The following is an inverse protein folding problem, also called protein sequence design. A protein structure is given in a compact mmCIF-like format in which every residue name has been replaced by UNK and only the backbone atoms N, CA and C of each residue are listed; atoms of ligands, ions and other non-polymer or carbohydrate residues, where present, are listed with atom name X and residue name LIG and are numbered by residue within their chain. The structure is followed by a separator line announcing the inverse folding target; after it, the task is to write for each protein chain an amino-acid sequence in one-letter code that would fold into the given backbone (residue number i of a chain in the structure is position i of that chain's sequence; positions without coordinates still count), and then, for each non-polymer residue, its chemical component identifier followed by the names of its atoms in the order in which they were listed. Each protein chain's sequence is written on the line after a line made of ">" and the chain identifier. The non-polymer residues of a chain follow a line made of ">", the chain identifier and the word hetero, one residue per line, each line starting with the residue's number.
data_IF_335356052733
#
_entry.id   IF_335356052733
#
_cell.length_a   1.000
_cell.length_b   1.000
_cell.length_c   1.000
_cell.angle_alpha   90.00
_cell.angle_beta   90.00
_cell.angle_gamma   90.00
#
_symmetry.space_group_name_H-M   'P 1'
#
loop_
_entity.id
_entity.type
_entity.pdbx_description
1 polymer ?
#
# COMPACT_ATOMS: atom_id res chain seq x y z
N UNK A 1 20.91 -13.46 8.38
CA UNK A 1 19.94 -13.37 9.29
C UNK A 1 18.62 -12.81 8.43
N UNK A 2 18.43 -12.59 6.99
CA UNK A 2 17.71 -11.75 5.68
C UNK A 2 16.28 -12.72 5.89
N UNK A 3 16.73 -14.00 5.41
CA UNK A 3 16.25 -15.40 4.60
C UNK A 3 15.62 -16.21 5.69
N UNK A 4 15.60 -15.78 7.29
CA UNK A 4 14.54 -16.54 8.28
C UNK A 4 13.41 -15.70 8.48
N UNK A 5 12.96 -15.07 8.04
CA UNK A 5 11.78 -14.11 7.97
C UNK A 5 10.31 -14.49 6.23
N UNK A 6 11.25 -15.38 5.28
CA UNK A 6 10.69 -15.59 4.03
C UNK A 6 9.60 -16.48 4.20
N UNK A 7 8.05 -16.69 3.74
CA UNK A 7 7.67 -17.67 3.27
C UNK A 7 8.29 -18.57 2.35
N UNK A 8 8.48 -18.89 2.56
CA UNK A 8 8.93 -19.85 1.12
C UNK A 8 7.86 -20.40 0.06
N UNK A 9 6.98 -20.50 0.81
CA UNK A 9 5.59 -20.41 0.25
C UNK A 9 5.33 -19.34 -0.84
N UNK A 10 4.69 -18.07 0.01
CA UNK A 10 5.34 -16.87 -0.97
C UNK A 10 6.04 -17.05 -2.45
N UNK A 11 7.41 -17.44 -2.15
CA UNK A 11 8.03 -17.71 -3.58
C UNK A 11 7.92 -18.77 -4.52
N UNK A 12 7.10 -20.24 -3.75
CA UNK A 12 6.52 -20.79 -4.57
C UNK A 12 5.50 -20.48 -5.89
N UNK A 13 4.61 -19.77 -4.75
CA UNK A 13 3.70 -18.81 -5.44
C UNK A 13 3.75 -18.02 -6.46
N UNK A 14 4.79 -17.47 -5.87
CA UNK A 14 5.17 -16.15 -7.21
C UNK A 14 6.09 -16.85 -8.30
N UNK A 15 6.91 -17.97 -8.51
CA UNK A 15 7.46 -18.99 -9.22
C UNK A 15 6.48 -19.46 -10.17
N UNK A 16 5.42 -20.13 -9.48
CA UNK A 16 4.27 -20.84 -10.29
C UNK A 16 3.69 -19.67 -11.17
N UNK A 17 3.44 -18.56 -10.44
CA UNK A 17 2.65 -17.89 -11.67
C UNK A 17 3.34 -16.94 -12.82
N UNK A 18 4.58 -17.10 -12.61
CA UNK A 18 5.24 -16.63 -13.93
C UNK A 18 5.93 -17.91 -14.65
N UNK A 19 5.60 -19.13 -13.85
CA UNK A 19 5.71 -20.17 -15.01
C UNK A 19 4.04 -20.46 -16.01
N UNK A 20 3.16 -19.80 -15.36
CA UNK A 20 1.88 -19.86 -15.69
C UNK A 20 1.58 -19.05 -17.10
N UNK A 21 2.22 -18.04 -16.25
CA UNK A 21 1.99 -16.61 -17.30
C UNK A 21 3.22 -16.71 -18.50
N UNK A 22 4.15 -17.00 -18.38
CA UNK A 22 5.08 -17.41 -19.53
C UNK A 22 5.03 -18.54 -20.16
N UNK A 23 4.02 -19.01 -20.03
CA UNK A 23 3.27 -20.24 -20.81
C UNK A 23 2.04 -19.56 -21.59
N UNK A 24 1.68 -19.07 -20.91
CA UNK A 24 0.15 -18.38 -21.46
C UNK A 24 0.03 -17.62 -21.97
N UNK A 25 1.71 -16.55 -21.91
CA UNK A 25 1.59 -14.99 -22.96
C UNK A 25 3.46 -14.91 -23.31
N UNK A 26 3.33 -15.19 -25.05
CA UNK A 26 4.45 -15.19 -25.20
C UNK A 26 5.38 -13.76 -24.90
N UNK A 27 4.08 -12.93 -24.85
CA UNK A 27 4.75 -11.42 -24.18
C UNK A 27 5.35 -11.16 -22.76
N UNK A 28 5.27 -11.96 -22.22
CA UNK A 28 5.19 -12.31 -20.37
C UNK A 28 6.91 -11.65 -20.25
N UNK A 29 7.73 -12.68 -20.99
CA UNK A 29 8.97 -12.49 -20.37
C UNK A 29 9.71 -11.16 -21.14
N UNK A 30 9.39 -10.46 -21.73
CA UNK A 30 9.46 -8.81 -22.83
C UNK A 30 10.20 -8.12 -21.57
N UNK A 31 11.17 -7.94 -21.69
CA UNK A 31 12.02 -6.53 -20.53
C UNK A 31 10.67 -5.54 -20.29
N UNK A 32 10.23 -4.96 -21.28
CA UNK A 32 9.70 -4.05 -21.46
C UNK A 32 8.42 -4.61 -20.40
N UNK A 33 7.75 -5.94 -20.63
CA UNK A 33 6.51 -6.41 -19.70
C UNK A 33 6.84 -6.46 -18.37
N UNK A 34 8.25 -6.73 -17.72
CA UNK A 34 8.80 -6.93 -16.70
C UNK A 34 8.87 -5.63 -15.87
N UNK A 35 9.32 -4.81 -17.02
CA UNK A 35 9.50 -2.93 -16.29
C UNK A 35 7.85 -2.66 -15.82
N UNK A 36 7.18 -3.19 -16.70
CA UNK A 36 5.53 -2.50 -16.57
C UNK A 36 4.96 -3.46 -15.16
N UNK A 37 5.39 -4.37 -14.89
CA UNK A 37 5.28 -5.24 -13.86
C UNK A 37 5.86 -4.94 -12.67
N UNK A 38 6.62 -4.38 -12.29
CA UNK A 38 7.87 -3.43 -11.23
C UNK A 38 6.89 -1.85 -11.15
N UNK A 39 6.73 -1.29 -12.32
CA UNK A 39 6.17 -0.01 -12.22
C UNK A 39 4.51 -0.42 -11.48
N UNK A 40 3.57 -1.06 -11.58
CA UNK A 40 2.39 -0.82 -11.09
C UNK A 40 2.67 -1.67 -9.99
N UNK A 41 3.81 -2.51 -9.78
CA UNK A 41 4.26 -3.33 -7.94
C UNK A 41 4.00 -2.24 -7.14
N UNK A 42 4.88 -0.93 -7.85
CA UNK A 42 5.70 0.18 -6.96
C UNK A 42 4.35 0.67 -6.22
N UNK A 43 3.18 0.89 -6.99
CA UNK A 43 2.09 1.69 -6.15
C UNK A 43 1.37 1.14 -4.84
N UNK A 44 1.21 -0.27 -5.33
CA UNK A 44 0.38 -1.05 -4.30
C UNK A 44 1.64 -1.83 -3.26
N UNK A 45 2.69 -1.31 -3.86
CA UNK A 45 3.87 -2.05 -2.79
C UNK A 45 3.68 -1.42 -1.56
N UNK A 46 3.86 -0.08 -2.18
CA UNK A 46 3.98 0.91 -0.91
C UNK A 46 3.00 0.77 0.15
N UNK A 47 1.69 0.91 -0.51
CA UNK A 47 0.09 1.03 0.13
C UNK A 47 0.78 -0.14 1.00
N UNK A 48 0.72 -1.46 0.44
CA UNK A 48 1.13 -2.77 1.31
C UNK A 48 1.94 -2.75 2.17
N UNK A 49 3.13 -1.91 2.44
CA UNK A 49 4.31 -1.83 3.37
C UNK A 49 3.47 -1.05 4.55
N UNK A 50 2.66 0.21 4.23
CA UNK A 50 1.76 0.59 5.31
C UNK A 50 0.98 -0.06 5.78
N UNK A 51 0.04 -0.73 5.05
CA UNK A 51 -0.79 -1.55 5.55
C UNK A 51 -0.01 -3.15 6.43
N UNK A 52 1.34 -3.07 6.60
CA UNK A 52 1.93 -4.15 6.86
C UNK A 52 2.02 -3.45 8.33
N UNK A 53 2.21 -2.61 8.40
CA UNK A 53 2.99 -2.12 9.98
C UNK A 53 1.16 -1.77 10.70
N UNK A 54 0.07 -1.48 10.18
CA UNK A 54 -0.92 -1.21 10.82
C UNK A 54 -1.97 -2.81 11.30
N UNK A 55 -1.58 -3.69 10.30
CA UNK A 55 -2.24 -5.19 10.09
C UNK A 55 -1.21 -5.68 11.52
N UNK A 56 0.26 -5.87 11.27
CA UNK A 56 1.19 -5.88 12.34
C UNK A 56 0.70 -5.92 13.83
N UNK A 57 0.27 -4.33 13.88
CA UNK A 57 -0.31 -4.39 15.32
C UNK A 57 -1.27 -4.46 15.87
N UNK A 58 -2.22 -5.38 15.00
CA UNK A 58 -3.87 -6.31 14.97
C UNK A 58 -4.84 -4.81 15.09
N UNK A 59 -4.03 -4.48 13.85
CA UNK A 59 -5.38 -2.75 13.22
C UNK A 59 -5.54 -3.13 11.73
N UNK A 60 -6.54 -2.66 11.19
CA UNK A 60 -7.32 -2.85 9.83
C UNK A 60 -7.12 -1.06 8.88
N UNK A 61 -6.72 -0.81 7.93
CA UNK A 61 -7.02 -0.01 7.35
C UNK A 61 -7.38 0.29 6.11
N UNK A 62 -8.85 0.08 5.96
CA UNK A 62 -9.67 0.23 4.42
C UNK A 62 -9.47 1.01 3.85
N UNK A 63 -9.12 2.75 4.28
CA UNK A 63 -8.36 3.95 3.54
C UNK A 63 -7.97 4.09 2.49
N UNK A 64 -6.32 3.48 2.94
CA UNK A 64 -5.38 3.44 2.13
C UNK A 64 -5.50 3.79 0.76
N UNK A 65 -6.57 3.12 -0.45
CA UNK A 65 -6.73 3.15 -1.42
C UNK A 65 -7.11 5.05 -1.55
N UNK A 66 -8.22 5.35 -1.04
CA UNK A 66 -9.02 6.40 -0.75
C UNK A 66 -7.79 7.63 -1.07
N UNK A 67 -7.52 7.60 0.64
CA UNK A 67 -6.45 8.52 0.78
C UNK A 67 -5.34 8.36 -0.09
N UNK A 68 -5.00 7.77 -0.87
CA UNK A 68 -4.17 7.50 -2.27
C UNK A 68 -4.35 8.73 -3.31
N UNK A 69 -6.01 8.83 -3.20
CA UNK A 69 -6.96 9.37 -4.53
C UNK A 69 -6.96 10.68 -3.85
N UNK A 70 -6.91 11.22 -2.84
CA UNK A 70 -7.32 12.46 -2.46
C UNK A 70 -5.95 12.65 -2.38
N UNK A 71 -4.97 11.97 -1.60
CA UNK A 71 -3.52 12.74 -1.44
C UNK A 71 -3.07 13.66 -2.94
N UNK A 72 -3.05 12.79 -4.08
CA UNK A 72 -3.09 12.58 -5.31
C UNK A 72 -4.19 14.51 -5.59
N UNK A 73 -5.35 14.07 -5.62
CA UNK A 73 -5.51 15.50 -5.36
C UNK A 73 -5.47 16.55 -5.12
N UNK A 74 -5.05 16.28 -3.83
CA UNK A 74 -4.46 17.61 -3.15
C UNK A 74 -3.04 18.11 -3.45
N UNK A 75 -2.33 17.55 -3.94
CA UNK A 75 -0.90 17.58 -5.00
C UNK A 75 -1.12 18.54 -6.42
N UNK A 76 -2.48 17.97 -6.79
CA UNK A 76 -2.32 18.47 -8.11
C UNK A 76 -3.45 19.92 -8.04
N UNK A 77 -4.13 20.45 -7.00
CA UNK A 77 -4.92 21.31 -6.33
C UNK A 77 -4.01 22.52 -5.89
N UNK A 78 -2.59 21.52 -4.93
CA UNK A 78 -1.62 22.68 -4.84
C UNK A 78 -0.83 23.24 -5.59
N UNK A 79 -0.26 22.54 -7.17
CA UNK A 79 0.03 23.01 -8.48
C UNK A 79 -0.71 24.03 -9.28
N UNK A 80 -1.79 22.87 -9.44
CA UNK A 80 -2.17 23.99 -10.70
C UNK A 80 -3.32 25.00 -9.84
N UNK A 81 -4.53 24.84 -9.54
CA UNK A 81 -4.93 25.47 -9.25
C UNK A 81 -4.05 27.25 -8.13
N UNK A 82 -3.53 26.63 -7.27
CA UNK A 82 -3.04 27.53 -6.15
C UNK A 82 -1.51 27.83 -7.11
N UNK A 83 -1.17 27.19 -8.16
CA UNK A 83 -0.02 27.65 -9.15
C UNK A 83 1.60 27.72 -8.24
N UNK A 84 1.25 26.34 -7.13
CA UNK A 84 2.88 26.89 -6.20
C UNK A 84 3.77 25.67 -6.85
N UNK A 85 5.14 25.54 -6.70
CA UNK A 85 5.76 24.32 -6.98
C UNK A 85 6.08 23.05 -6.74
N UNK A 86 6.24 22.54 -7.79
CA UNK A 86 5.80 21.11 -7.39
C UNK A 86 6.39 20.20 -6.16
N UNK A 87 7.35 20.78 -5.15
CA UNK A 87 7.67 20.50 -4.33
C UNK A 87 6.91 20.43 -3.20
N UNK A 88 5.77 21.73 -3.36
CA UNK A 88 4.78 21.96 -2.11
C UNK A 88 3.39 20.98 -2.36
N UNK A 89 3.84 20.56 -3.86
CA UNK A 89 2.44 19.74 -4.69
C UNK A 89 2.73 18.43 -3.90
N UNK A 90 4.43 17.40 -3.47
CA UNK A 90 4.66 16.48 -2.76
C UNK A 90 4.25 16.41 -1.53
N UNK A 91 4.88 17.66 -0.89
CA UNK A 91 4.43 18.01 0.78
C UNK A 91 2.47 17.79 1.07
N UNK A 92 2.21 18.25 0.13
CA UNK A 92 0.52 17.85 0.25
C UNK A 92 0.24 16.73 0.05
N UNK A 93 0.80 16.14 -1.09
CA UNK A 93 0.33 14.61 -0.71
C UNK A 93 0.40 13.80 0.24
N UNK A 94 2.02 13.82 0.96
CA UNK A 94 2.38 13.11 2.01
C UNK A 94 1.56 13.67 3.23
N UNK A 95 1.30 15.16 3.19
CA UNK A 95 0.30 15.44 4.16
C UNK A 95 -0.32 15.39 4.61
N UNK A 96 -1.30 15.28 3.40
CA UNK A 96 -3.08 15.34 3.12
C UNK A 96 -3.07 13.41 3.70
N UNK A 97 -2.05 12.21 3.27
CA UNK A 97 -2.68 11.00 3.83
C UNK A 97 -2.22 10.64 5.02
N UNK A 98 -1.14 11.59 5.32
CA UNK A 98 -0.78 11.35 6.92
C UNK A 98 -1.46 12.06 7.79
N UNK A 99 -2.25 13.33 7.58
CA UNK A 99 -3.92 13.85 8.51
C UNK A 99 -4.68 12.87 8.35
N UNK A 100 -5.09 12.22 7.01
CA UNK A 100 -6.15 11.28 6.79
C UNK A 100 -6.03 9.91 8.09
N UNK A 101 -4.67 9.30 8.10
CA UNK A 101 -4.23 8.15 8.94
C UNK A 101 -3.89 8.93 10.69
N UNK A 102 -3.48 9.82 10.66
CA UNK A 102 -3.78 10.78 11.98
C UNK A 102 -5.04 10.61 12.86
N UNK A 103 -6.32 11.46 11.98
CA UNK A 103 -7.43 10.99 12.17
C UNK A 103 -7.66 10.00 12.06
N UNK A 104 -7.80 8.57 11.76
CA UNK A 104 -8.16 7.46 11.95
C UNK A 104 -7.15 6.72 13.33
N UNK A 105 -5.95 6.80 12.98
CA UNK A 105 -5.57 6.82 14.47
C UNK A 105 -6.00 7.07 15.80
N UNK A 106 -6.61 8.61 15.55
CA UNK A 106 -7.36 9.40 16.42
C UNK A 106 -8.70 8.51 17.45
N UNK A 107 -9.57 8.56 16.20
CA UNK A 107 -10.71 7.44 16.64
C UNK A 107 -10.83 6.31 16.81
N UNK A 108 -9.75 5.18 16.30
CA UNK A 108 -9.14 4.13 17.28
C UNK A 108 -8.71 4.10 18.39
N UNK A 109 -8.04 5.15 18.47
CA UNK A 109 -7.67 5.01 20.02
C UNK A 109 -8.25 6.06 20.69
N UNK A 110 -8.68 6.95 20.48
CA UNK A 110 -9.26 7.88 21.29
C UNK A 110 -10.56 7.61 21.79
N UNK A 111 -11.76 7.38 20.54
CA UNK A 111 -12.72 7.32 20.45
C UNK A 111 -13.28 5.92 21.02
N UNK A 112 -12.52 5.37 20.65
CA UNK A 112 -12.22 3.67 20.58
C UNK A 112 -13.00 2.68 19.89
N UNK A 113 -13.52 3.34 18.75
CA UNK A 113 -14.05 3.08 17.77
C UNK A 113 -13.17 1.66 16.99
N UNK A 114 -13.48 0.62 16.55
CA UNK A 114 -13.45 -0.50 15.78
C UNK A 114 -13.24 0.18 14.70
N UNK A 115 -11.23 -0.38 14.71
CA UNK A 115 -10.31 -0.05 13.46
C UNK A 115 -11.30 0.11 12.11
N UNK A 116 -11.80 -1.15 11.94
CA UNK A 116 -12.94 -1.42 10.38
C UNK A 116 -13.62 -0.51 9.88
N UNK A 117 -14.66 -0.32 11.09
CA UNK A 117 -15.52 1.34 11.07
C UNK A 117 -15.12 2.53 10.91
N UNK A 118 -14.12 2.89 11.77
CA UNK A 118 -13.30 4.52 11.10
C UNK A 118 -12.34 4.61 10.29
N UNK A 119 -11.91 3.47 9.58
CA UNK A 119 -11.11 3.28 8.35
C UNK A 119 -12.51 2.83 6.83
N UNK A 120 -13.44 2.48 7.32
CA UNK A 120 -14.43 2.46 6.17
C UNK A 120 -15.21 3.86 6.25
N UNK A 121 -15.67 3.99 7.44
CA UNK A 121 -16.03 5.91 7.13
C UNK A 121 -15.06 6.82 6.69
N UNK A 122 -13.69 6.45 6.40
CA UNK A 122 -12.65 7.48 6.04
C UNK A 122 -12.52 6.97 5.07
N UNK A 123 -12.88 5.83 3.96
CA UNK A 123 -12.29 5.37 2.64
C UNK A 123 -13.64 6.11 1.95
N UNK A 124 -15.06 6.91 2.36
CA UNK A 124 -16.37 7.16 2.27
C UNK A 124 -15.61 9.03 1.95
N UNK A 125 -15.77 9.64 3.23
CA UNK A 125 -15.02 10.77 3.70
C UNK A 125 -13.77 10.90 2.81
N UNK A 126 -12.85 10.23 2.79
CA UNK A 126 -11.48 10.56 1.97
C UNK A 126 -11.78 10.55 0.16
N UNK A 127 -12.42 9.84 -0.38
CA UNK A 127 -13.34 9.88 -1.22
C UNK A 127 -14.23 10.52 -1.49
N UNK A 128 -15.23 11.13 -0.95
CA UNK A 128 -15.98 12.72 -1.33
C UNK A 128 -15.12 13.72 -0.94
N UNK A 129 -14.46 13.88 -0.13
CA UNK A 129 -12.85 15.18 -0.18
C UNK A 129 -12.64 15.15 -1.51
N UNK A 130 -12.03 14.38 -1.48
CA UNK A 130 -11.30 14.13 -3.40
C UNK A 130 -12.10 14.64 -4.40
N UNK A 131 -13.51 14.27 -4.73
CA UNK A 131 -14.69 14.50 -5.63
C UNK A 131 -14.87 15.93 -5.26
N UNK A 132 -15.04 16.61 -3.96
CA UNK A 132 -15.28 17.88 -3.53
C UNK A 132 -13.79 19.06 -4.23
N UNK A 133 -12.96 18.31 -3.80
CA UNK A 133 -11.64 19.39 -4.29
C UNK A 133 -11.84 19.83 -5.56
N UNK A 134 -11.99 18.94 -6.40
CA UNK A 134 -11.75 18.60 -8.00
C UNK A 134 -12.82 18.56 -9.02
N UNK A 135 -14.13 19.47 -8.67
CA UNK A 135 -15.51 19.36 -8.76
C UNK A 135 -16.06 18.17 -9.46
N UNK A 136 -15.55 16.98 -9.01
CA UNK A 136 -15.53 15.13 -9.50
C UNK A 136 -14.98 15.00 -10.97
N UNK A 137 -13.97 16.23 -11.81
CA UNK A 137 -13.04 15.92 -12.67
C UNK A 137 -11.81 16.12 -12.30
N UNK A 138 -10.74 14.87 -13.38
CA UNK A 138 -9.67 15.06 -13.25
C UNK A 138 -8.93 16.43 -12.90
N UNK A 139 -7.66 16.70 -12.53
CA UNK A 139 -7.08 18.25 -12.24
C UNK A 139 -5.63 17.40 -13.18
N UNK A 140 -5.47 18.21 -14.57
CA UNK A 140 -5.03 17.66 -15.57
C UNK A 140 -3.23 19.20 -15.98
N UNK A 141 -2.51 18.61 -16.17
CA UNK A 141 -1.46 19.61 -16.71
C UNK A 141 -0.72 20.19 -15.59
N UNK A 142 0.10 19.03 -15.16
CA UNK A 142 0.81 18.91 -14.10
C UNK A 142 2.66 19.45 -14.36
N UNK A 143 3.14 19.75 -13.67
CA UNK A 143 4.64 20.07 -14.31
C UNK A 143 5.60 18.77 -14.60
N UNK A 144 6.86 19.11 -15.69
CA UNK A 144 7.07 18.55 -16.13
C UNK A 144 8.27 17.72 -14.62
N UNK A 145 8.62 18.87 -13.70
CA UNK A 145 9.55 18.08 -13.06
C UNK A 145 8.82 17.33 -11.88
N UNK A 146 7.69 17.27 -11.63
CA UNK A 146 6.41 16.84 -10.96
C UNK A 146 6.37 15.12 -11.75
N UNK A 147 5.90 15.44 -12.95
CA UNK A 147 5.76 14.13 -13.92
C UNK A 147 7.36 12.93 -13.80
N UNK A 148 8.16 13.70 -13.20
CA UNK A 148 9.55 12.44 -13.19
C UNK A 148 9.33 11.97 -12.70
N UNK A 149 8.47 11.83 -11.11
CA UNK A 149 8.48 10.65 -9.82
C UNK A 149 7.34 9.61 -10.48
N UNK A 150 6.79 9.52 -11.26
CA UNK A 150 6.20 8.73 -12.02
C UNK A 150 6.18 8.07 -13.31
N UNK A 151 7.22 8.91 -14.48
CA UNK A 151 7.40 8.70 -15.43
C UNK A 151 9.01 8.99 -15.87
N UNK A 152 9.51 8.66 -15.22
CA UNK A 152 10.91 9.50 -15.39
C UNK A 152 11.59 7.81 -15.23
N UNK A 153 12.92 7.77 -16.48
CA UNK A 153 13.31 6.30 -16.14
C UNK A 153 14.69 6.95 -16.52
N UNK A 154 15.76 7.14 -14.97
CA UNK A 154 17.11 7.04 -15.13
C UNK A 154 17.49 5.86 -15.13
N UNK A 155 18.47 5.42 -16.19
CA UNK A 155 19.39 4.46 -16.48
C UNK A 155 18.45 3.45 -17.08
N UNK A 156 17.09 3.68 -17.92
CA UNK A 156 15.77 2.64 -18.28
C UNK A 156 15.25 1.97 -17.19
N UNK A 157 15.26 1.75 -16.20
CA UNK A 157 14.20 1.75 -14.80
C UNK A 157 13.18 2.84 -14.65
N UNK A 158 12.06 2.61 -14.54
CA UNK A 158 11.34 3.74 -13.81
C UNK A 158 11.22 3.95 -12.49
N UNK A 159 11.46 5.12 -12.51
CA UNK A 159 11.56 5.98 -10.86
C UNK A 159 10.59 5.55 -9.85
N UNK A 160 9.41 5.28 -9.96
CA UNK A 160 8.41 4.41 -8.82
C UNK A 160 9.31 2.95 -8.52
N UNK A 161 9.78 2.44 -9.01
CA UNK A 161 10.51 1.33 -8.90
C UNK A 161 11.88 1.34 -7.65
N UNK A 162 12.24 2.73 -8.34
CA UNK A 162 13.63 2.78 -7.23
C UNK A 162 13.33 3.54 -6.06
N UNK A 163 12.06 4.59 -5.95
CA UNK A 163 11.34 4.82 -4.63
C UNK A 163 10.76 3.86 -3.64
N UNK A 164 10.07 2.96 -4.63
CA UNK A 164 9.64 1.99 -3.62
C UNK A 164 10.55 0.69 -2.69
N UNK A 165 11.91 0.29 -3.57
CA UNK A 165 13.06 -0.16 -3.01
C UNK A 165 13.37 0.39 -2.13
N UNK A 166 13.65 2.21 -2.14
CA UNK A 166 14.07 2.94 -1.03
C UNK A 166 12.97 2.59 0.02
N UNK A 167 12.08 2.88 -0.10
CA UNK A 167 10.71 2.43 1.02
C UNK A 167 10.84 1.44 1.38
N UNK A 168 10.97 0.36 0.95
CA UNK A 168 11.16 -0.49 1.36
C UNK A 168 12.20 -1.31 2.63
N UNK A 169 13.58 -0.99 1.76
CA UNK A 169 14.56 -0.71 2.61
C UNK A 169 14.84 -0.47 3.93
N UNK A 170 14.01 1.33 3.65
CA UNK A 170 13.75 2.04 5.22
C UNK A 170 12.96 1.69 6.00
N UNK A 171 11.88 1.13 5.25
CA UNK A 171 10.19 0.22 6.76
C UNK A 171 11.14 -0.72 6.75
N UNK A 172 11.95 -1.66 6.11
CA UNK A 172 12.43 -3.22 6.52
C UNK A 172 13.33 -2.93 8.04
N UNK A 173 13.98 -1.72 7.52
CA UNK A 173 15.10 -1.41 8.87
C UNK A 173 14.25 -1.14 9.71
N UNK A 174 12.76 -0.23 9.84
CA UNK A 174 12.46 0.67 10.93
C UNK A 174 11.52 -0.81 11.75
N UNK A 175 11.08 -1.78 10.59
CA UNK A 175 10.39 -2.57 11.14
C UNK A 175 11.33 -4.09 12.14
N UNK A 176 11.99 -4.17 11.44
CA UNK A 176 12.87 -5.33 12.13
C UNK A 176 13.99 -4.88 13.54
N UNK A 177 14.23 -3.26 13.21
CA UNK A 177 15.67 -3.02 14.20
C UNK A 177 14.99 -2.18 14.81
N UNK A 178 14.74 -1.09 14.57
CA UNK A 178 13.79 0.12 15.93
C UNK A 178 12.66 -0.35 16.97
N UNK A 179 13.01 0.63 17.82
CA UNK A 179 12.11 0.26 19.06
C UNK A 179 10.63 0.84 18.30
N UNK A 180 10.34 1.44 17.61
CA UNK A 180 8.89 1.51 16.89
C UNK A 180 8.45 0.09 16.07
N UNK A 181 9.37 -0.41 15.61
CA UNK A 181 8.88 -1.81 14.68
C UNK A 181 8.54 -2.92 15.23
N UNK A 182 9.59 -2.54 16.42
CA UNK A 182 9.64 -3.79 18.10
C UNK A 182 7.99 -3.95 18.83
N UNK A 183 7.84 -2.10 19.41
CA UNK A 183 6.36 -1.86 19.68
C UNK A 183 5.25 -2.44 19.23
N UNK A 184 5.53 -2.05 17.92
CA UNK A 184 4.00 -2.60 16.37
C UNK A 184 4.24 -4.40 17.00
N UNK A 185 5.16 -4.82 16.78
CA UNK A 185 4.89 -6.34 16.69
C UNK A 185 4.44 -6.83 18.32
N UNK A 186 4.79 -6.30 19.02
CA UNK A 186 4.65 -6.50 20.82
C UNK A 186 3.12 -5.92 21.06
N UNK A 187 2.99 -4.91 20.54
CA UNK A 187 1.01 -4.41 20.45
C UNK A 187 0.31 -5.72 19.81
N UNK A 188 0.58 -6.27 18.76
CA UNK A 188 0.09 -6.68 18.10
C UNK A 188 -0.17 -8.20 18.30
N UNK A 189 0.84 -8.64 19.01
CA UNK A 189 0.95 -10.09 19.93
C UNK A 189 0.06 -10.20 20.91
N UNK A 190 0.33 -9.36 21.79
CA UNK A 190 -0.35 -8.81 23.27
C UNK A 190 -0.36 -7.58 23.21
N UNK A 191 -1.97 -6.93 23.64
CA UNK A 191 -1.30 -5.31 24.22
C UNK A 191 -1.04 -5.42 26.00
N UNK A 192 -1.80 -6.52 26.43
CA UNK A 192 -1.46 -6.43 27.93
C UNK A 192 -0.34 -6.20 28.37
N UNK A 193 0.82 -6.95 27.67
CA UNK A 193 2.00 -7.49 27.83
C UNK A 193 3.00 -6.37 27.38
N UNK A 194 2.23 -5.67 26.44
CA UNK A 194 2.91 -3.98 25.82
C UNK A 194 2.62 -2.89 26.84
N UNK A 195 1.16 -3.02 27.65
CA UNK A 195 1.02 -2.31 28.77
C UNK A 195 2.14 -2.04 29.78
N UNK A 196 2.25 -3.66 30.45
CA UNK A 196 2.79 -3.94 31.24
C UNK A 196 4.79 -3.64 30.67
N UNK A 197 4.78 -3.15 29.92
CA UNK A 197 5.97 -3.20 29.09
C UNK A 197 6.41 -1.54 29.15
N UNK A 198 5.34 -0.69 29.77
CA UNK A 198 5.49 0.70 29.83
C UNK A 198 5.24 1.72 28.40
N UNK A 199 4.76 0.57 27.58
CA UNK A 199 4.53 1.29 25.87
C UNK A 199 2.72 1.64 26.00
N UNK A 200 2.97 3.07 25.29
CA UNK A 200 1.55 4.23 24.80
C UNK A 200 1.48 3.28 23.77
N UNK A 201 0.14 2.29 23.66
CA UNK A 201 -0.59 1.82 22.86
C UNK A 201 -0.85 2.34 22.12
N UNK A 202 -2.22 3.95 22.84
CA UNK A 202 -2.54 4.77 21.54
C UNK A 202 -1.82 5.85 21.16
N UNK A 203 -0.81 5.99 21.68
CA UNK A 203 0.22 6.99 20.81
C UNK A 203 0.56 6.04 19.93
N UNK A 204 1.36 5.29 19.98
CA UNK A 204 1.89 4.09 19.06
C UNK A 204 1.24 3.99 17.55
N UNK A 205 -0.56 3.63 17.91
CA UNK A 205 -0.81 3.57 17.04
C UNK A 205 -1.86 4.74 16.39
N UNK A 206 -2.05 5.73 16.84
CA UNK A 206 -2.05 7.09 16.19
C UNK A 206 -0.88 6.85 15.10
N UNK A 207 0.38 6.78 15.52
CA UNK A 207 1.66 7.28 14.67
C UNK A 207 1.85 5.99 13.52
N UNK A 208 1.67 4.90 13.47
CA UNK A 208 0.95 3.62 12.89
C UNK A 208 0.15 4.27 11.80
N UNK A 209 -0.74 4.94 11.91
CA UNK A 209 -2.24 5.07 10.88
C UNK A 209 -1.46 6.31 9.90
N UNK A 210 -1.14 7.36 11.30
CA UNK A 210 -0.25 8.09 10.38
C UNK A 210 1.09 8.28 9.18
N UNK A 211 1.91 7.20 9.66
CA UNK A 211 2.89 6.72 8.71
C UNK A 211 1.87 6.08 7.42
N UNK A 212 1.19 4.70 7.78
CA UNK A 212 0.37 4.55 6.97
C UNK A 212 -0.48 5.20 6.11
N UNK A 213 -0.86 6.17 6.42
CA UNK A 213 -1.67 7.50 5.62
C UNK A 213 -0.53 8.35 4.49
N UNK A 214 0.77 8.45 5.79
CA UNK A 214 1.85 9.17 4.98
C UNK A 214 1.91 8.61 3.65
N UNK A 215 2.44 7.24 4.00
CA UNK A 215 2.96 6.31 2.20
C UNK A 215 1.54 5.81 1.44
N UNK A 216 0.34 6.07 2.34
CA UNK A 216 -1.26 6.22 0.63
C UNK A 216 -0.50 7.71 -0.09
N UNK A 217 -0.08 8.53 0.96
CA UNK A 217 0.25 9.85 0.16
C UNK A 217 0.97 10.06 -0.55
N UNK A 218 2.63 9.44 -0.54
CA UNK A 218 3.73 8.79 -1.31
C UNK A 218 2.61 8.34 -2.69
N UNK A 219 2.28 6.70 -2.39
CA UNK A 219 1.75 6.55 -3.53
C UNK A 219 1.08 6.98 -4.26
N UNK A 220 0.01 8.22 -3.82
CA UNK A 220 -0.65 9.10 -4.40
C UNK A 220 -0.23 10.06 -5.40
N UNK A 221 0.68 10.46 -4.89
CA UNK A 221 2.17 10.90 -5.61
C UNK A 221 2.73 10.68 -6.66
N UNK A 222 3.18 9.27 -6.52
CA UNK A 222 3.63 8.30 -7.48
C UNK A 222 2.74 7.68 -8.51
N UNK A 223 1.02 7.49 -8.15
CA UNK A 223 0.38 7.87 -9.40
C UNK A 223 -0.32 8.73 -10.11
N UNK A 224 -0.35 10.22 -9.38
CA UNK A 224 -0.89 11.27 -10.42
C UNK A 224 0.16 11.84 -11.13
N UNK A 225 1.55 11.13 -10.78
CA UNK A 225 2.53 11.56 -11.50
C UNK A 225 2.40 10.73 -12.73
N UNK A 226 2.56 9.75 -12.67
CA UNK A 226 2.21 8.81 -13.51
C UNK A 226 0.96 8.95 -14.80
N UNK A 227 -0.13 9.21 -14.34
CA UNK A 227 -1.12 9.24 -15.17
C UNK A 227 -1.24 10.76 -15.55
N UNK A 228 -0.28 11.52 -14.94
CA UNK A 228 -0.50 13.35 -15.32
C UNK A 228 -2.02 14.10 -15.02
N UNK A 229 -2.24 12.88 -13.23
CA UNK A 229 -3.64 13.42 -12.97
C UNK A 229 -3.76 13.37 -11.99
N UNK A 230 -4.54 14.63 -11.13
CA UNK A 230 -4.91 13.92 -9.67
C UNK A 230 -6.40 13.47 -10.09
N UNK A 231 -6.77 12.19 -9.80
CA UNK A 231 -8.01 11.81 -10.27
C UNK A 231 -8.73 11.31 -8.89
N UNK A 232 -9.76 11.63 -8.72
CA UNK A 232 -10.20 11.50 -7.63
C UNK A 232 -10.71 10.56 -7.38
N UNK A 233 -11.04 9.48 -8.60
CA UNK A 233 -11.16 7.86 -8.45
C UNK A 233 -10.05 6.79 -8.42
N UNK A 234 -8.86 7.63 -8.47
CA UNK A 234 -7.38 6.72 -8.14
C UNK A 234 -8.03 6.08 -6.79
N UNK A 235 -7.25 4.86 -7.16
CA UNK A 235 -6.58 4.08 -5.28
C UNK A 235 -7.90 3.24 -5.58
N UNK A 236 -9.47 3.03 -6.00
CA UNK A 236 -10.03 1.74 -6.12
C UNK A 236 -10.17 0.25 -6.15
N UNK A 237 -10.36 -0.04 -5.21
CA UNK A 237 -9.89 -1.15 -4.30
C UNK A 237 -8.10 -1.78 -4.30
N UNK A 238 -7.60 -0.57 -4.44
CA UNK A 238 -6.45 -0.94 -3.93
C UNK A 238 -5.98 -1.25 -2.67
N UNK A 239 -7.09 -0.67 -1.72
CA UNK A 239 -7.03 -1.19 -0.48
C UNK A 239 -6.90 -2.79 -0.03
N UNK A 240 -7.84 -3.94 -0.78
CA UNK A 240 -8.12 -4.80 -0.75
C UNK A 240 -6.74 -5.64 -1.27
N UNK A 241 -6.04 -4.90 -2.56
CA UNK A 241 -4.84 -5.80 -3.49
C UNK A 241 -3.81 -5.39 -2.05
N UNK A 242 -3.93 -4.39 -1.75
CA UNK A 242 -2.50 -3.97 -0.27
C UNK A 242 -2.52 -4.68 0.51
N UNK A 243 -3.60 -4.85 1.01
CA UNK A 243 -3.62 -5.81 2.31
C UNK A 243 -3.74 -7.45 2.01
N UNK A 244 -3.86 -7.80 0.79
CA UNK A 244 -3.82 -9.55 0.18
C UNK A 244 -2.20 -9.24 -0.36
N UNK A 245 -1.29 -8.78 -0.53
CA UNK A 245 -0.56 -8.57 -1.11
C UNK A 245 0.20 -8.43 1.00
N UNK A 246 0.09 -8.06 1.81
CA UNK A 246 0.43 -8.08 3.35
C UNK A 246 0.64 -9.56 3.20
N UNK A 247 -0.41 -9.82 3.19
CA UNK A 247 -1.00 -11.00 4.33
C UNK A 247 -0.33 -12.46 3.47
N UNK A 248 -0.06 -12.49 1.77
CA UNK A 248 0.74 -13.75 1.26
C UNK A 248 1.88 -13.46 1.59
N UNK A 249 2.48 -11.68 1.77
CA UNK A 249 3.98 -11.92 2.35
C UNK A 249 4.28 -12.18 3.61
N UNK A 250 3.39 -12.85 4.38
CA UNK A 250 3.26 -13.52 5.57
C UNK A 250 3.23 -12.60 6.99
N UNK A 251 2.44 -10.98 6.56
CA UNK A 251 1.97 -10.88 7.86
C UNK A 251 0.71 -11.50 8.50
N UNK A 252 0.62 -11.58 9.53
CA UNK A 252 -0.34 -11.90 10.07
C UNK A 252 -1.61 -10.98 10.63
N UNK A 253 -3.04 -11.13 9.78
CA UNK A 253 -4.00 -10.53 9.73
C UNK A 253 -4.09 -10.52 11.46
N UNK A 254 -4.59 -10.99 12.67
CA UNK A 254 -4.38 -10.74 14.10
C UNK A 254 -3.65 -10.03 14.64
N UNK A 255 -2.43 -9.46 13.97
CA UNK A 255 -1.56 -8.91 14.38
C UNK A 255 0.12 -9.82 15.05
N UNK A 256 0.78 -9.02 15.70
CA UNK A 256 2.05 -9.69 16.09
C UNK A 256 3.23 -10.44 15.11
N UNK A 257 2.71 -10.23 13.84
CA UNK A 257 4.17 -10.52 12.57
C UNK A 257 4.06 -9.73 11.39
N UNK A 258 4.80 -9.74 11.24
CA UNK A 258 4.66 -9.00 9.81
C UNK A 258 6.18 -8.74 9.06
N UNK A 259 6.62 -9.06 7.76
CA UNK A 259 7.39 -9.02 6.81
C UNK A 259 7.51 -7.96 6.05
N UNK A 260 8.23 -6.63 5.81
CA UNK A 260 8.53 -6.02 4.53
C UNK A 260 9.05 -6.80 3.88
N UNK A 261 9.73 -7.39 3.54
CA UNK A 261 10.58 -8.55 2.29
C UNK A 261 9.24 -9.20 2.03
N UNK A 262 8.16 -9.93 2.84
CA UNK A 262 7.58 -10.87 2.71
C UNK A 262 6.12 -10.09 1.83
N UNK A 263 6.34 -8.37 2.19
CA UNK A 263 4.87 -7.41 1.38
C UNK A 263 5.68 -7.52 0.42
N UNK A 264 7.18 -6.98 -0.11
CA UNK A 264 7.59 -6.78 -1.42
C UNK A 264 7.38 -8.28 -2.56
N UNK A 265 7.62 -9.15 -1.63
CA UNK A 265 7.19 -10.61 -2.31
C UNK A 265 5.46 -10.26 -2.87
N UNK A 266 4.64 -10.34 -1.49
CA UNK A 266 3.11 -10.11 -1.85
C UNK A 266 2.64 -8.98 -2.81
N UNK A 267 3.54 -8.46 -2.83
CA UNK A 267 2.71 -7.26 -3.80
C UNK A 267 3.21 -7.44 -5.31
N UNK A 268 4.54 -8.38 -5.53
CA UNK A 268 5.10 -8.97 -6.87
C UNK A 268 4.43 -9.57 -7.10
N UNK A 269 3.07 -10.42 -6.46
CA UNK A 269 2.82 -11.43 -6.54
C UNK A 269 1.38 -11.11 -7.05
N UNK A 270 0.39 -9.82 -6.84
CA UNK A 270 -0.19 -9.20 -7.02
C UNK A 270 0.33 -8.34 -8.34
N UNK A 271 1.16 -7.85 -8.60
CA UNK A 271 1.57 -7.20 -9.81
C UNK A 271 1.66 -8.03 -10.94
N UNK A 272 1.88 -9.35 -10.51
CA UNK A 272 2.23 -11.00 -11.84
C UNK A 272 1.01 -10.77 -12.39
N UNK A 273 0.03 -11.09 -11.12
CA UNK A 273 -1.57 -11.55 -11.29
C UNK A 273 -1.79 -10.39 -12.15
N UNK A 274 -2.11 -9.55 -12.02
CA UNK A 274 -2.83 -8.23 -12.57
C UNK A 274 -2.39 -8.13 -13.56
N UNK A 275 -0.64 -7.84 -14.10
CA UNK A 275 -0.36 -8.22 -15.40
C UNK A 275 -0.44 -9.03 -16.66
N UNK A 276 -0.40 -10.37 -15.56
CA UNK A 276 -0.92 -11.45 -16.58
C UNK A 276 -2.32 -11.77 -17.27
N UNK A 277 -3.16 -10.76 -16.08
CA UNK A 277 -4.73 -11.53 -16.51
C UNK A 277 -5.14 -10.12 -17.60
N UNK A 278 -4.08 -8.49 -17.72
CA UNK A 278 -3.78 -7.82 -18.55
C UNK A 278 -3.71 -8.09 -20.26
N UNK A 279 -2.51 -8.86 -19.57
CA UNK A 279 -1.86 -9.47 -21.06
C UNK A 279 -2.83 -10.61 -22.24
N UNK A 280 -3.49 -11.39 -21.13
CA UNK A 280 -4.80 -12.30 -21.36
C UNK A 280 -6.07 -11.98 -21.99
N UNK A 281 -6.12 -10.31 -21.74
CA UNK A 281 -7.07 -9.75 -22.30
C UNK A 281 -8.38 -9.76 -21.38
N UNK A 282 -8.32 -10.40 -19.97
CA UNK A 282 -9.42 -10.54 -19.21
C UNK A 282 -9.78 -9.07 -18.58
N UNK A 283 -11.29 -9.71 -18.79
CA UNK A 283 -12.12 -8.24 -18.66
C UNK A 283 -11.89 -8.18 -16.79
N UNK A 284 -11.96 -6.25 -16.79
CA UNK A 284 -11.36 -5.80 -15.55
C UNK A 284 -12.38 -6.40 -13.87
N UNK A 285 -13.97 -6.81 -14.43
CA UNK A 285 -14.45 -6.96 -13.55
C UNK A 285 -13.85 -8.94 -13.15
N UNK A 286 -13.91 -9.58 -13.94
CA UNK A 286 -13.21 -11.19 -13.55
C UNK A 286 -11.43 -11.08 -12.85
N UNK A 287 -11.07 -9.60 -13.20
CA UNK A 287 -10.01 -9.86 -12.51
C UNK A 287 -10.05 -8.98 -10.89
N UNK A 288 -11.16 -8.60 -10.93
CA UNK A 288 -11.36 -7.74 -9.52
C UNK A 288 -12.15 -9.75 -8.39
N UNK A 289 -12.66 -10.13 -9.16
CA UNK A 289 -12.75 -11.57 -9.01
C UNK A 289 -12.30 -11.87 -8.65
N UNK A 290 -11.13 -12.51 -9.29
CA UNK A 290 -9.86 -12.93 -8.85
C UNK A 290 -8.96 -12.38 -7.59
N UNK A 291 -8.93 -11.22 -7.53
CA UNK A 291 -8.14 -10.00 -6.25
C UNK A 291 -9.14 -10.67 -5.25
N UNK A 292 -10.36 -10.54 -5.32
CA UNK A 292 -11.17 -10.96 -4.27
C UNK A 292 -11.16 -12.48 -3.44
N UNK A 293 -11.22 -13.57 -4.59
CA UNK A 293 -11.03 -14.70 -4.33
C UNK A 293 -9.22 -14.84 -3.48
N UNK A 294 -8.36 -14.66 -4.00
CA UNK A 294 -7.02 -14.63 -4.01
C UNK A 294 -7.08 -14.05 -2.42
N UNK A 295 -7.50 -12.78 -1.71
CA UNK A 295 -7.85 -12.69 -0.61
C UNK A 295 -8.35 -13.73 0.32
N UNK A 296 -9.60 -13.98 0.31
CA UNK A 296 -10.09 -15.25 0.67
C UNK A 296 -9.02 -16.26 1.29
N UNK A 297 -8.95 -16.78 -0.26
CA UNK A 297 -7.62 -17.47 0.34
C UNK A 297 -6.68 -17.51 1.07
N UNK A 298 -5.87 -16.10 0.91
CA UNK A 298 -4.84 -15.93 1.78
C UNK A 298 -5.04 -16.42 3.20
N UNK A 299 -6.55 -15.29 3.64
CA UNK A 299 -6.96 -15.00 4.86
C UNK A 299 -6.80 -16.36 5.26
N UNK A 300 -7.85 -17.39 4.95
CA UNK A 300 -8.10 -19.19 5.07
C UNK A 300 -7.21 -19.54 5.25
N UNK A 301 -5.71 -19.58 4.69
CA UNK A 301 -4.27 -20.29 4.77
C UNK A 301 -3.64 -19.85 6.07
N UNK A 302 -3.47 -18.43 6.38
CA UNK A 302 -3.12 -17.87 7.30
C UNK A 302 -4.12 -18.34 8.64
N UNK A 303 -5.51 -18.50 8.95
CA UNK A 303 -5.91 -18.96 9.91
C UNK A 303 -5.87 -20.44 9.99
N UNK A 304 -5.49 -21.39 9.15
CA UNK A 304 -5.23 -22.94 9.17
C UNK A 304 -4.13 -22.70 10.01
N UNK A 305 -3.16 -21.85 9.43
CA UNK A 305 -1.80 -22.17 9.95
C UNK A 305 -1.56 -21.82 11.58
N UNK A 306 -2.68 -21.11 11.85
CA UNK A 306 -2.46 -20.57 13.27
C UNK A 306 -3.43 -21.82 14.07
N UNK A 307 -4.04 -22.35 13.81
CA UNK A 307 -4.71 -23.50 13.83
C UNK A 307 -3.70 -24.36 14.66
N UNK A 308 -2.51 -24.94 14.03
CA UNK A 308 -1.69 -25.90 14.10
C UNK A 308 -0.45 -25.33 14.96
N UNK A 309 0.14 -23.74 15.19
CA UNK A 309 0.58 -23.68 16.20
C UNK A 309 0.43 -23.15 17.63
#
# INVERSE_FOLDING_TARGET
>A
MLLKNIRLESLYVLGLLIITMSLLSPYFLSISNFLNILLATSVIGILAIGSTFVISSAGLDLSVGSVMGLAGVAGAVVMNQLGLNWVFGILACIIAGGIAGFFNGQLVTRAKIPAFIVTLGMLGVARGTALLLCDGKPIYGLSNEFLFFGQGRPFGIPFPVVIFIVVALITHYILASTKFGKHTLVIGDNQIAAVAMGININRHKVQLYAFSGGLAGLAGMIFTSRVNAGDPTAGLNYELTAITAAIIGGTNLFGGKGSIIGTFIGALIMGVLQNGLNLLAVQSYYQRMAIGAVLILAVWFDQINRQKT
#
